data_IF_266811267674
#
_entry.id   IF_266811267674
#
_cell.length_a   1.000
_cell.length_b   1.000
_cell.length_c   1.000
_cell.angle_alpha   90.00
_cell.angle_beta   90.00
_cell.angle_gamma   90.00
#
_symmetry.space_group_name_H-M   'P 1'
#
loop_
_entity.id
_entity.type
_entity.pdbx_description
1 polymer ?
#
# COMPACT_ATOMS: atom_id res chain seq x y z
N UNK A 1 -13.37 -14.13 -0.58
CA UNK A 1 -12.35 -12.90 -0.01
C UNK A 1 -13.02 -11.94 -0.98
N UNK A 2 -13.48 -10.86 0.08
CA UNK A 2 -13.82 -9.50 -0.68
C UNK A 2 -12.83 -8.89 -0.49
N UNK A 3 -12.34 -8.15 -1.85
CA UNK A 3 -11.03 -7.03 -2.02
C UNK A 3 -12.63 -5.58 -2.37
N UNK A 4 -12.40 -4.81 -1.31
CA UNK A 4 -12.89 -2.76 -1.95
C UNK A 4 -11.78 -2.42 -2.24
N UNK A 5 -12.00 -2.06 -3.74
CA UNK A 5 -10.60 -1.24 -3.56
C UNK A 5 -11.07 0.58 -3.57
N UNK A 6 -10.37 1.27 -2.72
CA UNK A 6 -11.11 2.59 -2.77
C UNK A 6 -10.76 3.73 -3.84
N UNK A 7 -9.01 3.30 -3.99
CA UNK A 7 -8.28 4.47 -4.75
C UNK A 7 -7.42 3.65 -5.62
N UNK A 8 -7.38 3.83 -7.09
CA UNK A 8 -6.02 3.76 -7.22
C UNK A 8 -5.91 4.77 -8.58
N UNK A 9 -4.08 4.97 -8.63
CA UNK A 9 -3.59 6.21 -9.76
C UNK A 9 -3.73 5.02 -10.91
N UNK A 10 -3.90 4.11 -11.45
CA UNK A 10 -3.64 2.84 -12.26
C UNK A 10 -1.96 2.76 -12.52
N UNK A 11 -1.52 3.55 -12.45
CA UNK A 11 0.24 3.46 -12.90
C UNK A 11 1.08 2.67 -11.28
N UNK A 12 0.67 3.30 -10.57
CA UNK A 12 1.65 2.65 -8.89
C UNK A 12 1.35 2.16 -7.80
N UNK A 13 0.02 2.85 -7.96
CA UNK A 13 -1.07 2.22 -6.33
C UNK A 13 -2.17 1.70 -6.72
N UNK A 14 -2.84 0.72 -5.20
CA UNK A 14 -3.44 0.82 -4.94
C UNK A 14 -4.31 0.80 -3.47
N UNK A 15 -5.44 1.55 -2.98
CA UNK A 15 -5.70 1.33 -1.70
C UNK A 15 -7.02 0.59 -1.84
N UNK A 16 -6.94 -0.11 -1.02
CA UNK A 16 -8.34 -0.97 -1.18
C UNK A 16 -7.98 -2.04 0.55
N UNK A 17 -9.77 -2.20 1.04
CA UNK A 17 -9.74 -3.46 2.35
C UNK A 17 -10.06 -5.16 1.58
N UNK A 18 -8.96 -5.61 2.45
CA UNK A 18 -8.97 -6.64 2.07
C UNK A 18 -9.69 -7.23 3.19
N UNK A 19 -10.69 -8.73 3.13
CA UNK A 19 -10.71 -9.05 4.23
C UNK A 19 -10.64 -10.80 4.13
N UNK A 20 -9.62 -10.34 4.84
CA UNK A 20 -8.78 -11.49 4.93
C UNK A 20 -8.36 -12.15 6.53
N UNK A 21 -9.10 -12.90 7.54
CA UNK A 21 -8.52 -12.99 9.06
C UNK A 21 -9.24 -11.04 9.77
N UNK A 22 -10.06 -10.78 9.22
CA UNK A 22 -10.24 -9.17 9.10
C UNK A 22 -10.19 -7.99 8.44
N UNK A 23 -10.63 -6.87 8.98
CA UNK A 23 -10.41 -5.70 7.52
C UNK A 23 -8.80 -5.60 7.46
N UNK A 24 -8.41 -5.66 6.46
CA UNK A 24 -7.12 -5.18 6.53
C UNK A 24 -6.78 -3.78 5.52
N UNK A 25 -7.13 -2.81 5.67
CA UNK A 25 -7.23 -1.60 5.32
C UNK A 25 -5.48 -1.48 4.39
N UNK A 26 -5.45 -1.93 3.30
CA UNK A 26 -4.09 -2.05 2.20
C UNK A 26 -3.10 -0.93 1.10
N UNK A 27 -2.09 -0.19 1.45
CA UNK A 27 -2.15 0.38 0.00
C UNK A 27 -0.46 -0.56 -0.59
N UNK A 28 -1.09 -1.08 -1.41
CA UNK A 28 0.03 -1.31 -2.50
C UNK A 28 0.78 -0.78 -4.02
N UNK A 29 1.39 -0.92 -3.91
CA UNK A 29 2.76 -0.40 -4.70
C UNK A 29 3.65 -1.07 -5.07
N UNK A 30 4.11 -0.23 -6.68
CA UNK A 30 4.98 -1.39 -7.44
C UNK A 30 6.09 -1.12 -6.98
N UNK A 31 6.67 -2.40 -7.23
CA UNK A 31 8.67 -2.71 -6.64
C UNK A 31 9.34 -1.34 -6.78
N UNK A 32 8.93 -0.80 -8.46
CA UNK A 32 9.70 0.23 -9.10
C UNK A 32 9.68 1.58 -7.83
N UNK A 33 8.61 1.74 -6.79
CA UNK A 33 8.21 2.73 -6.56
C UNK A 33 8.51 2.30 -4.84
N UNK A 34 8.71 1.69 -4.67
CA UNK A 34 8.72 0.76 -3.28
C UNK A 34 9.54 1.83 -2.26
N UNK A 35 10.86 2.71 -3.05
CA UNK A 35 11.76 3.60 -1.90
C UNK A 35 11.01 5.04 -1.90
N UNK A 36 10.29 5.02 -2.70
CA UNK A 36 9.85 6.35 -3.08
C UNK A 36 8.63 6.80 -3.79
N UNK A 37 7.60 6.29 -2.64
CA UNK A 37 5.91 6.11 -2.82
C UNK A 37 5.33 7.44 -3.04
N UNK A 38 4.36 7.27 -4.31
CA UNK A 38 3.89 8.74 -4.71
C UNK A 38 3.05 9.34 -3.23
N UNK A 39 3.14 10.67 -3.55
CA UNK A 39 2.39 11.33 -2.12
C UNK A 39 0.64 10.99 -2.26
N UNK A 40 0.18 11.20 -3.26
CA UNK A 40 -1.09 10.91 -3.57
C UNK A 40 -1.46 9.61 -3.62
N UNK A 41 -0.77 8.82 -3.16
CA UNK A 41 -1.06 7.12 -2.94
C UNK A 41 -0.97 7.22 -1.27
N UNK A 42 0.07 7.63 -0.39
CA UNK A 42 -0.02 7.78 0.78
C UNK A 42 -0.91 8.92 1.23
N UNK A 43 -1.05 10.00 0.62
CA UNK A 43 -2.54 10.77 1.44
C UNK A 43 -3.91 10.12 1.32
N UNK A 44 -4.37 9.36 0.12
CA UNK A 44 -5.48 8.33 0.02
C UNK A 44 -5.67 7.48 0.96
N UNK A 45 -4.26 6.89 1.17
CA UNK A 45 -4.32 5.82 2.50
C UNK A 45 -4.62 6.38 3.43
N UNK A 46 -3.79 7.30 4.31
CA UNK A 46 -4.26 7.94 5.39
C UNK A 46 -5.82 8.42 5.55
N UNK A 47 -6.41 8.93 4.16
CA UNK A 47 -7.57 9.66 4.71
C UNK A 47 -8.60 8.36 4.53
N UNK A 48 -8.28 7.30 3.70
CA UNK A 48 -9.12 6.33 3.70
C UNK A 48 -9.06 5.14 5.04
N UNK A 49 -8.08 4.98 5.56
CA UNK A 49 -7.41 4.02 6.42
C UNK A 49 -7.63 4.07 7.75
N UNK A 50 -7.41 5.88 7.95
CA UNK A 50 -7.23 6.41 9.06
C UNK A 50 -5.90 6.29 9.78
N UNK A 51 -5.19 5.75 9.16
CA UNK A 51 -3.79 5.52 9.65
C UNK A 51 -2.55 6.42 9.73
N UNK A 52 -1.54 6.58 10.76
CA UNK A 52 -0.93 7.34 10.57
C UNK A 52 0.29 6.51 9.94
N UNK A 53 0.97 6.50 8.60
CA UNK A 53 2.22 5.68 7.58
C UNK A 53 3.60 6.20 8.57
N UNK A 54 3.80 5.08 10.04
CA UNK A 54 5.08 5.32 9.90
C UNK A 54 6.43 5.54 8.91
N UNK A 55 7.37 6.34 9.40
CA UNK A 55 7.89 6.87 7.87
C UNK A 55 8.88 5.44 7.36
N UNK A 56 8.83 5.45 6.46
CA UNK A 56 9.00 3.99 5.53
C UNK A 56 10.47 3.00 6.02
N UNK A 57 10.23 2.00 7.07
CA UNK A 57 11.35 1.26 7.85
C UNK A 57 11.91 0.35 6.79
N UNK A 58 12.73 1.20 5.59
CA UNK A 58 13.43 0.28 4.52
C UNK A 58 14.24 -1.30 4.84
N UNK A 59 14.81 -0.98 5.92
CA UNK A 59 15.20 -2.07 7.01
C UNK A 59 14.85 -3.12 7.17
N UNK A 60 13.16 -3.32 7.31
CA UNK A 60 12.30 -4.08 7.06
C UNK A 60 12.00 -5.42 5.94
N UNK A 61 12.75 -4.68 4.54
CA UNK A 61 12.35 -5.55 3.16
C UNK A 61 13.56 -5.95 3.38
N UNK A 62 13.36 -7.46 3.25
CA UNK A 62 14.32 -7.76 2.49
C UNK A 62 14.64 -7.82 1.42
N UNK A 63 15.57 -7.58 0.70
CA UNK A 63 16.03 -6.68 -0.55
C UNK A 63 15.61 -7.72 -1.62
N UNK A 64 15.05 -9.11 -1.24
CA UNK A 64 15.06 -10.09 -2.01
C UNK A 64 13.61 -11.01 -2.44
N UNK A 65 12.46 -10.59 -1.78
CA UNK A 65 10.87 -11.17 -1.95
C UNK A 65 10.80 -10.28 -3.31
N UNK A 66 10.67 -10.46 -4.62
CA UNK A 66 9.72 -10.32 -5.68
C UNK A 66 10.77 -10.60 -6.77
N UNK A 67 11.48 -11.69 -6.81
CA UNK A 67 11.99 -12.18 -8.44
C UNK A 67 11.19 -13.38 -8.66
N UNK A 68 10.06 -13.43 -8.73
CA UNK A 68 9.02 -14.37 -9.78
C UNK A 68 8.38 -13.70 -10.99
#
# INVERSE_FOLDING_TARGET
>A
MEAVIYYTNYENCVVGDVDYHGHQCSLWVKREVKDAVPQDCIDHFVDTCGVIVPPHSRDLCSDGEGDY
#
